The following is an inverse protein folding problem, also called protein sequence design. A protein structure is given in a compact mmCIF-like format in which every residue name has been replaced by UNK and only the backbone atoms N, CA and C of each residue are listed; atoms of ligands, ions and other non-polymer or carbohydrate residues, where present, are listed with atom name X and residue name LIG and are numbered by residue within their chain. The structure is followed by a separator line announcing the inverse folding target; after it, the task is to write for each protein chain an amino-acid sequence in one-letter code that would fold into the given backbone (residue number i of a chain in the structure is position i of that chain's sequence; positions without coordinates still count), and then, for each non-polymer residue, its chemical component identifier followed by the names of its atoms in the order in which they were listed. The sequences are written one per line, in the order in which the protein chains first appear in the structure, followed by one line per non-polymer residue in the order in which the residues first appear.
data_IF_311845317791
#
_entry.id   IF_311845317791
#
_cell.length_a   1.000
_cell.length_b   1.000
_cell.length_c   1.000
_cell.angle_alpha   90.00
_cell.angle_beta   90.00
_cell.angle_gamma   90.00
#
_symmetry.space_group_name_H-M   'P 1'
#
loop_
_entity.id
_entity.type
_entity.pdbx_description
1 polymer ?
#
# COMPACT_ATOMS: atom_id res chain seq x y z
N UNK A 1 -12.90 28.25 19.52
CA UNK A 1 -12.20 26.90 18.60
C UNK A 1 -10.49 27.28 18.39
N UNK A 2 -9.63 26.50 19.01
CA UNK A 2 -8.13 26.06 18.75
C UNK A 2 -8.07 26.17 17.28
N UNK A 3 -7.47 26.78 16.79
CA UNK A 3 -7.20 26.42 15.38
C UNK A 3 -5.84 25.61 15.51
N UNK A 4 -6.19 24.26 15.14
CA UNK A 4 -5.41 23.20 14.94
C UNK A 4 -4.07 23.77 13.76
N UNK A 5 -2.88 24.03 14.13
CA UNK A 5 -1.47 24.51 12.94
C UNK A 5 -1.51 23.03 12.12
N UNK A 6 -1.61 23.64 10.93
CA UNK A 6 -1.27 22.69 9.66
C UNK A 6 0.13 22.19 10.22
N UNK A 7 0.53 21.06 9.64
CA UNK A 7 1.61 20.13 9.81
C UNK A 7 3.00 20.90 8.90
N UNK A 8 2.80 21.35 8.33
CA UNK A 8 3.67 22.17 7.27
C UNK A 8 4.33 23.47 8.06
N UNK A 9 5.04 22.93 8.89
CA UNK A 9 5.43 24.01 9.47
C UNK A 9 6.38 24.97 8.43
N UNK A 10 6.81 26.15 8.35
CA UNK A 10 7.73 26.87 7.83
C UNK A 10 9.63 26.51 7.85
N UNK A 11 9.67 25.52 7.04
CA UNK A 11 11.06 25.68 6.65
C UNK A 11 11.29 27.08 5.98
N UNK A 12 12.11 27.89 6.13
CA UNK A 12 12.49 29.10 5.12
C UNK A 12 13.29 28.86 3.98
N UNK A 13 13.56 27.27 3.64
CA UNK A 13 13.89 27.00 2.12
C UNK A 13 13.13 25.52 2.07
N UNK A 14 12.68 25.94 0.74
CA UNK A 14 12.00 24.28 0.58
C UNK A 14 13.00 23.23 0.98
N UNK A 15 12.40 22.05 1.39
CA UNK A 15 13.48 20.78 1.46
C UNK A 15 12.86 19.67 0.54
N UNK A 16 13.55 19.26 -0.60
CA UNK A 16 12.63 18.25 -0.73
C UNK A 16 12.68 16.75 -0.08
N UNK A 17 11.71 16.78 0.11
CA UNK A 17 11.07 15.70 0.57
C UNK A 17 10.28 14.53 0.09
N UNK A 18 10.09 13.46 0.79
CA UNK A 18 9.17 12.11 0.15
C UNK A 18 8.08 12.00 1.01
N UNK A 19 6.93 11.75 0.44
CA UNK A 19 6.13 11.67 1.10
C UNK A 19 5.37 10.18 0.38
N UNK A 20 5.68 8.95 1.20
CA UNK A 20 5.59 7.67 1.13
C UNK A 20 4.82 7.03 1.74
N UNK A 21 3.46 6.46 0.41
CA UNK A 21 2.51 6.05 1.60
C UNK A 21 2.27 4.17 1.18
N UNK A 22 2.30 4.03 2.16
CA UNK A 22 2.49 2.12 1.95
C UNK A 22 1.02 2.07 1.65
N UNK A 23 0.10 0.80 1.23
CA UNK A 23 -0.76 0.56 1.20
C UNK A 23 -2.06 1.69 0.95
N UNK A 24 -1.92 2.60 -0.44
CA UNK A 24 -2.31 3.54 -0.47
C UNK A 24 -3.86 3.54 -0.70
N UNK A 25 -4.51 1.93 -0.61
CA UNK A 25 -6.11 2.16 -0.76
C UNK A 25 -7.04 3.12 0.09
N UNK A 26 -6.41 2.44 1.46
CA UNK A 26 -6.91 3.84 2.52
C UNK A 26 -6.81 5.19 2.03
N UNK A 27 -6.03 5.55 0.92
CA UNK A 27 -5.62 7.04 0.95
C UNK A 27 -7.09 7.58 0.05
N UNK A 28 -8.29 6.95 -0.34
CA UNK A 28 -8.94 6.81 -1.74
C UNK A 28 -10.32 7.49 -1.04
N UNK A 29 -10.97 7.58 0.24
CA UNK A 29 -11.45 7.89 1.35
C UNK A 29 -11.08 8.85 2.42
N UNK A 30 -12.06 10.02 2.48
CA UNK A 30 -12.53 10.36 3.66
C UNK A 30 -11.45 11.97 3.92
N UNK A 31 -10.66 12.34 5.01
CA UNK A 31 -9.73 13.80 4.84
C UNK A 31 -8.28 12.81 4.39
N UNK A 32 -7.91 11.99 4.60
CA UNK A 32 -6.35 11.73 4.34
C UNK A 32 -6.44 11.85 2.65
N UNK A 33 -7.63 11.29 1.91
CA UNK A 33 -7.70 11.58 0.63
C UNK A 33 -7.35 12.84 -0.05
N UNK A 34 -8.57 13.78 0.65
CA UNK A 34 -8.09 15.42 0.23
C UNK A 34 -6.79 16.09 0.76
N UNK A 35 -5.83 15.52 1.66
CA UNK A 35 -5.05 16.19 1.98
C UNK A 35 -4.31 15.62 1.14
N UNK A 36 -3.91 14.23 0.91
CA UNK A 36 -2.61 13.49 -0.44
C UNK A 36 -2.98 13.96 -1.76
N UNK A 37 -4.15 13.88 -2.09
CA UNK A 37 -4.66 14.55 -3.41
C UNK A 37 -3.70 16.23 -3.88
N UNK A 38 -4.18 17.20 -2.28
CA UNK A 38 -3.97 18.72 -2.22
C UNK A 38 -2.38 18.66 -2.55
N UNK A 39 -1.91 17.50 -1.80
CA UNK A 39 0.02 17.64 -1.43
C UNK A 39 0.39 16.96 -2.98
N UNK A 40 -0.27 15.77 -4.00
CA UNK A 40 0.06 15.81 -5.43
C UNK A 40 0.35 16.17 -6.19
N UNK A 41 -1.16 17.88 -6.22
CA UNK A 41 -1.49 18.78 -7.16
C UNK A 41 -0.80 19.39 -6.51
N UNK A 42 -0.21 19.95 -5.62
CA UNK A 42 1.11 20.84 -5.70
C UNK A 42 2.28 20.52 -5.25
N UNK A 43 2.73 19.24 -5.37
CA UNK A 43 4.16 18.64 -5.26
C UNK A 43 5.13 19.38 -5.54
N UNK A 44 5.27 19.89 -6.71
CA UNK A 44 6.04 20.98 -7.46
C UNK A 44 6.30 21.83 -7.11
N UNK A 45 5.27 22.64 -6.40
CA UNK A 45 5.42 24.07 -5.38
C UNK A 45 6.25 23.72 -4.02
N UNK A 46 5.75 22.61 -3.11
CA UNK A 46 6.45 22.19 -2.19
C UNK A 46 7.34 21.51 -2.08
N UNK A 47 8.04 21.28 -2.93
CA UNK A 47 8.72 20.48 -3.32
C UNK A 47 9.30 18.79 -2.38
N UNK A 48 7.62 18.62 -3.18
CA UNK A 48 7.17 17.18 -2.60
C UNK A 48 7.38 15.94 -3.65
N UNK A 49 8.15 14.91 -3.17
CA UNK A 49 7.99 13.63 -4.22
C UNK A 49 7.04 12.77 -3.90
N UNK A 50 5.75 12.34 -3.82
CA UNK A 50 4.97 11.82 -3.81
C UNK A 50 4.57 10.60 -4.59
N UNK A 51 5.11 9.30 -3.40
CA UNK A 51 4.95 8.05 -3.93
C UNK A 51 3.91 6.71 -3.30
N UNK A 52 3.43 6.65 -3.96
CA UNK A 52 2.23 5.89 -2.84
C UNK A 52 2.30 3.94 -3.65
N UNK A 53 1.73 3.38 -2.72
CA UNK A 53 1.94 1.41 -3.15
C UNK A 53 0.88 0.98 -3.19
N UNK A 54 0.11 0.40 -4.57
CA UNK A 54 -1.17 0.19 -4.80
C UNK A 54 -1.36 -1.30 -5.02
N UNK A 55 -1.92 -2.48 -4.74
CA UNK A 55 -2.43 -3.74 -5.01
C UNK A 55 -3.52 -3.90 -5.66
N UNK A 56 -4.61 -3.36 -5.90
CA UNK A 56 -5.67 -3.95 -6.61
C UNK A 56 -6.34 -2.24 -6.85
N UNK A 57 -5.82 -2.08 -8.07
CA UNK A 57 -6.33 -0.95 -9.17
C UNK A 57 -7.98 -1.18 -9.29
N UNK A 58 -8.08 -2.50 -9.89
CA UNK A 58 -9.48 -2.49 -10.01
C UNK A 58 -10.22 -2.39 -8.98
N UNK A 59 -10.25 -2.41 -7.78
CA UNK A 59 -10.87 -1.96 -6.77
C UNK A 59 -11.22 -0.91 -6.33
N UNK A 60 -10.61 0.46 -6.88
CA UNK A 60 -10.60 1.51 -7.29
C UNK A 60 -11.87 2.57 -7.71
N UNK A 61 -12.77 2.53 -6.91
CA UNK A 61 -13.89 3.46 -7.95
C UNK A 61 -13.40 4.00 -8.68
N UNK A 62 -14.11 4.43 -10.19
CA UNK A 62 -13.70 4.93 -11.39
C UNK A 62 -13.62 7.12 -10.87
N UNK A 63 -14.98 7.13 -10.29
CA UNK A 63 -14.88 8.52 -9.78
C UNK A 63 -14.27 8.81 -8.36
N UNK A 64 -13.58 7.86 -7.70
CA UNK A 64 -12.71 8.19 -6.71
C UNK A 64 -11.80 9.19 -6.52
N UNK A 65 -11.33 10.09 -5.54
CA UNK A 65 -9.98 10.71 -5.81
C UNK A 65 -9.07 10.25 -6.18
N UNK A 66 -8.60 9.32 -5.60
CA UNK A 66 -7.53 8.43 -5.77
C UNK A 66 -7.17 7.38 -7.44
N UNK A 67 -8.32 7.69 -8.39
CA UNK A 67 -7.99 7.40 -9.61
C UNK A 67 -7.28 8.99 -10.10
N UNK A 68 -7.71 10.42 -9.59
CA UNK A 68 -7.27 11.57 -10.15
C UNK A 68 -5.65 11.28 -9.90
N UNK A 69 -5.34 11.06 -8.37
CA UNK A 69 -3.75 10.89 -8.32
C UNK A 69 -2.87 10.21 -9.03
N UNK A 70 -3.74 8.87 -9.07
CA UNK A 70 -2.96 7.65 -10.05
C UNK A 70 -2.84 8.45 -11.73
N UNK A 71 -3.78 9.04 -12.07
CA UNK A 71 -3.48 9.83 -13.43
C UNK A 71 -2.59 10.82 -13.81
N UNK A 72 -1.96 11.08 -12.47
CA UNK A 72 -1.01 12.34 -12.34
C UNK A 72 0.34 11.96 -12.38
N UNK A 73 0.45 10.49 -11.87
CA UNK A 73 1.69 9.70 -11.85
C UNK A 73 2.56 9.93 -13.41
N UNK A 74 3.79 10.30 -12.92
CA UNK A 74 4.90 10.49 -14.63
C UNK A 74 5.67 9.27 -14.14
N UNK A 75 5.47 8.51 -13.34
CA UNK A 75 6.55 7.54 -13.24
C UNK A 75 6.27 6.22 -12.48
N UNK A 76 5.82 4.95 -13.03
CA UNK A 76 4.84 3.88 -12.37
C UNK A 76 6.00 2.78 -12.67
N UNK A 77 5.86 1.97 -11.14
CA UNK A 77 6.77 0.69 -11.30
C UNK A 77 5.58 -0.45 -11.36
N UNK A 78 5.24 -1.11 -11.96
CA UNK A 78 4.17 -2.25 -12.24
C UNK A 78 4.47 -3.54 -12.09
N UNK A 79 4.83 -4.17 -10.76
CA UNK A 79 5.02 -5.40 -10.20
C UNK A 79 4.03 -6.74 -10.66
N UNK A 80 4.29 -7.56 -10.93
CA UNK A 80 3.57 -8.66 -11.11
C UNK A 80 2.38 -8.75 -10.53
N UNK A 81 0.66 -8.60 -11.54
CA UNK A 81 -0.60 -8.63 -10.86
C UNK A 81 -0.99 -10.23 -11.25
N UNK A 82 -1.64 -10.91 -10.26
CA UNK A 82 -2.32 -11.93 -10.24
C UNK A 82 -3.32 -11.95 -10.77
N UNK A 83 -3.90 -11.46 -10.86
CA UNK A 83 -5.56 -10.95 -10.94
C UNK A 83 -5.61 -10.18 -12.56
N UNK A 84 -6.11 -10.65 -14.27
CA UNK A 84 -6.27 -10.54 -15.32
C UNK A 84 -7.00 -8.98 -15.10
N UNK A 85 -7.87 -8.99 -14.33
CA UNK A 85 -8.57 -7.19 -14.17
C UNK A 85 -7.85 -6.69 -13.48
N UNK A 86 -6.67 -7.01 -12.52
CA UNK A 86 -5.66 -5.64 -12.22
C UNK A 86 -5.02 -5.41 -13.03
N UNK A 87 -4.04 -7.00 -13.81
CA UNK A 87 -3.28 -6.33 -15.10
C UNK A 87 -3.89 -5.37 -16.23
N UNK A 88 -5.32 -5.87 -16.58
CA UNK A 88 -5.63 -5.07 -17.99
C UNK A 88 -6.27 -3.45 -17.11
N UNK A 89 -6.22 -3.35 -15.91
CA UNK A 89 -6.44 -1.57 -15.55
C UNK A 89 -5.34 -1.32 -15.32
N UNK A 90 -4.23 -1.89 -14.96
CA UNK A 90 -2.78 -1.56 -15.08
C UNK A 90 -2.73 -1.13 -16.50
N UNK A 91 -2.61 -1.81 -17.39
CA UNK A 91 -2.65 -1.50 -18.78
C UNK A 91 -3.55 -0.40 -19.33
N UNK A 92 -4.67 -0.34 -19.11
CA UNK A 92 -5.28 0.65 -19.39
C UNK A 92 -4.67 2.62 -18.82
N UNK A 93 -4.71 1.99 -17.66
CA UNK A 93 -4.76 3.40 -16.55
C UNK A 93 -3.16 4.34 -17.25
N UNK A 94 -2.40 3.49 -17.18
CA UNK A 94 -1.16 3.91 -17.65
C UNK A 94 -0.66 3.80 -19.49
N UNK A 95 -1.35 3.85 -19.50
CA UNK A 95 -1.90 4.10 -21.44
C UNK A 95 -0.62 3.34 -21.92
N UNK A 96 0.03 1.51 -21.18
CA UNK A 96 0.38 0.77 -22.29
C UNK A 96 0.65 0.26 -23.30
N UNK A 97 1.52 -0.27 -24.06
CA UNK A 97 1.28 -0.75 -25.38
C UNK A 97 -0.25 -1.98 -25.36
N UNK A 98 -0.55 -2.54 -26.12
CA UNK A 98 -1.85 -3.25 -25.98
C UNK A 98 -1.34 -4.64 -25.75
N UNK A 99 -1.52 -5.63 -25.12
CA UNK A 99 -0.72 -7.02 -24.39
C UNK A 99 -0.25 -6.81 -23.32
N UNK A 100 0.62 -5.50 -22.63
CA UNK A 100 1.64 -5.73 -21.87
C UNK A 100 0.50 -6.09 -20.85
N UNK A 101 -0.85 -6.01 -20.27
CA UNK A 101 -1.27 -6.94 -19.40
C UNK A 101 -1.03 -7.98 -18.89
N UNK A 102 -0.90 -8.88 -20.23
CA UNK A 102 -0.18 -10.26 -20.23
C UNK A 102 1.38 -10.25 -19.67
N UNK A 103 1.78 -9.58 -20.35
CA UNK A 103 3.42 -9.43 -19.49
C UNK A 103 3.34 -9.10 -18.21
N UNK A 104 2.76 -8.42 -17.59
CA UNK A 104 2.68 -8.01 -16.35
C UNK A 104 1.82 -9.34 -15.18
N UNK A 105 1.15 -10.08 -15.83
CA UNK A 105 1.16 -11.25 -14.91
C UNK A 105 1.93 -12.53 -15.37
N UNK A 106 3.52 -12.25 -16.18
CA UNK A 106 3.98 -13.40 -16.11
C UNK A 106 4.92 -12.72 -15.53
N UNK A 107 5.15 -11.79 -15.18
CA UNK A 107 6.48 -11.02 -14.18
C UNK A 107 6.89 -11.90 -13.04
N UNK A 108 8.57 -12.02 -13.18
CA UNK A 108 9.00 -12.49 -11.88
C UNK A 108 9.26 -11.60 -10.70
N UNK A 109 9.20 -12.86 -9.47
CA UNK A 109 9.18 -11.40 -8.09
C UNK A 109 10.91 -11.02 -8.33
N UNK A 110 11.02 -9.14 -8.07
CA UNK A 110 11.99 -8.69 -8.08
C UNK A 110 11.93 -8.12 -9.59
N UNK A 111 11.55 -8.38 -10.51
CA UNK A 111 11.19 -7.21 -11.28
C UNK A 111 9.96 -6.76 -11.81
N UNK A 112 9.71 -5.60 -12.08
CA UNK A 112 8.89 -5.03 -12.60
C UNK A 112 8.81 -4.69 -14.02
N UNK A 113 7.76 -4.05 -14.94
CA UNK A 113 7.83 -3.10 -16.04
C UNK A 113 7.38 -1.69 -15.54
N UNK A 114 8.82 -0.68 -15.91
CA UNK A 114 9.00 0.79 -15.71
C UNK A 114 8.26 1.37 -16.49
N UNK A 115 7.97 2.11 -16.21
CA UNK A 115 6.57 3.36 -17.19
C UNK A 115 7.78 4.95 -16.97
N UNK A 116 8.01 5.66 -17.54
CA UNK A 116 8.67 6.99 -17.11
C UNK A 116 7.67 8.05 -18.16
N UNK A 117 6.58 8.71 -17.65
CA UNK A 117 5.94 9.98 -18.48
C UNK A 117 5.52 9.37 -19.47
N UNK A 118 5.57 9.58 -21.06
CA UNK A 118 5.21 9.20 -22.17
C UNK A 118 5.82 8.26 -22.77
N UNK A 119 7.05 7.84 -22.49
CA UNK A 119 8.19 7.03 -22.80
C UNK A 119 7.46 5.42 -22.75
N UNK A 120 8.00 4.71 -23.67
CA UNK A 120 7.87 3.01 -23.57
C UNK A 120 8.37 2.67 -22.36
N UNK A 121 7.61 1.44 -21.72
CA UNK A 121 7.63 0.72 -20.34
C UNK A 121 8.93 -0.10 -20.97
N UNK A 122 10.04 -0.22 -19.94
CA UNK A 122 10.99 -1.65 -20.20
C UNK A 122 11.16 -2.07 -18.57
N UNK A 123 11.80 -3.68 -18.81
CA UNK A 123 11.45 -4.44 -17.97
C UNK A 123 13.28 -4.15 -16.93
N UNK A 124 12.71 -3.96 -15.43
CA UNK A 124 13.56 -3.48 -14.89
C UNK A 124 13.54 -4.75 -13.52
N UNK A 125 14.78 -4.49 -13.03
CA UNK A 125 15.04 -5.69 -11.88
C UNK A 125 15.06 -4.44 -10.61
N UNK A 126 14.62 -4.99 -9.55
CA UNK A 126 14.43 -4.35 -8.50
C UNK A 126 15.29 -5.32 -7.07
N UNK A 127 16.59 -4.59 -7.36
CA UNK A 127 17.57 -5.03 -6.20
C UNK A 127 17.18 -4.65 -4.74
N UNK A 128 16.99 -5.54 -3.67
CA UNK A 128 17.10 -5.09 -2.59
C UNK A 128 18.52 -5.66 -2.02
N UNK A 129 19.35 -4.42 -1.03
CA UNK A 129 20.04 -4.61 0.08
C UNK A 129 19.54 -5.90 0.83
N UNK A 130 20.77 -6.75 1.59
CA UNK A 130 20.67 -7.12 2.56
C UNK A 130 19.62 -6.37 3.93
N UNK A 131 20.32 -5.55 4.15
CA UNK A 131 19.38 -4.71 5.29
C UNK A 131 17.93 -4.58 4.63
N UNK A 132 17.51 -4.24 3.53
CA UNK A 132 16.11 -3.96 2.93
C UNK A 132 15.21 -5.50 2.73
N UNK A 133 16.13 -5.85 2.64
CA UNK A 133 15.11 -7.92 2.86
C UNK A 133 14.94 -7.75 4.28
N UNK A 134 15.48 -7.85 5.46
CA UNK A 134 15.31 -7.60 6.66
C UNK A 134 14.43 -7.12 6.74
N UNK A 135 14.59 -5.66 7.03
CA UNK A 135 13.46 -4.94 7.38
C UNK A 135 12.01 -4.79 6.75
N UNK A 136 12.37 -5.75 5.38
CA UNK A 136 10.95 -6.15 4.40
C UNK A 136 10.48 -7.14 4.74
N UNK A 137 11.04 -8.13 5.85
CA UNK A 137 10.16 -9.57 6.16
C UNK A 137 9.04 -9.23 7.13
N UNK A 138 8.00 -9.34 6.20
CA UNK A 138 6.46 -9.20 7.19
C UNK A 138 6.05 -10.75 7.13
N UNK A 139 6.47 -12.02 6.52
CA UNK A 139 6.39 -12.90 7.44
C UNK A 139 6.05 -13.74 8.76
N UNK A 140 7.42 -13.21 9.33
CA UNK A 140 7.79 -13.25 10.74
C UNK A 140 6.80 -13.37 11.58
N UNK A 141 5.84 -12.52 11.58
CA UNK A 141 4.74 -12.59 12.26
C UNK A 141 3.82 -13.79 11.74
N UNK A 142 3.47 -14.11 10.64
CA UNK A 142 2.80 -15.00 10.18
C UNK A 142 3.46 -16.53 10.32
N UNK A 143 3.98 -16.26 10.89
CA UNK A 143 5.41 -17.96 11.40
C UNK A 143 5.36 -18.06 12.85
N UNK A 144 4.59 -17.40 13.46
CA UNK A 144 4.31 -17.03 14.75
C UNK A 144 3.62 -18.41 15.68
N UNK A 145 4.23 -19.54 16.62
CA UNK A 145 2.70 -20.84 16.79
C UNK A 145 2.89 -19.99 18.30
N UNK A 146 1.48 -19.49 18.21
CA UNK A 146 1.05 -19.27 19.56
C UNK A 146 0.70 -20.58 20.03
N UNK A 147 1.11 -20.98 21.24
CA UNK A 147 0.66 -22.01 22.11
C UNK A 147 -0.44 -21.99 23.00
N UNK A 148 -1.64 -22.03 22.49
CA UNK A 148 -3.13 -21.64 23.07
C UNK A 148 -2.56 -23.16 24.58
N UNK A 149 -2.55 -22.30 25.89
CA UNK A 149 -2.74 -23.07 27.12
C UNK A 149 -4.14 -23.67 27.13
N UNK A 150 -4.78 -24.56 27.02
CA UNK A 150 -6.21 -25.39 27.38
C UNK A 150 -5.87 -25.57 29.20
N UNK A 151 -5.98 -24.55 29.65
CA UNK A 151 -6.80 -24.56 31.53
C UNK A 151 -7.47 -25.37 31.09
N UNK A 152 -8.01 -27.08 31.79
CA UNK A 152 -8.80 -27.40 31.86
C UNK A 152 -8.95 -27.29 33.71
N UNK A 153 -9.96 -26.57 34.24
CA UNK A 153 -10.66 -26.72 35.54
C UNK A 153 -11.45 -28.04 35.77
N UNK A 154 -10.47 -28.90 36.18
CA UNK A 154 -10.79 -29.78 37.14
C UNK A 154 -12.12 -29.18 37.94
N UNK A 155 -13.39 -29.57 37.59
CA UNK A 155 -14.26 -29.37 38.71
C UNK A 155 -14.54 -30.76 39.65
N UNK A 156 -13.88 -30.62 40.96
CA UNK A 156 -14.07 -31.52 42.35
C UNK A 156 -15.73 -31.42 42.37
N UNK A 157 -16.11 -32.37 42.41
CA UNK A 157 -17.30 -33.03 42.69
C UNK A 157 -17.01 -33.27 43.86
N UNK A 158 -17.49 -32.61 45.12
CA UNK A 158 -17.22 -33.11 46.55
C UNK A 158 -18.42 -32.90 47.24
N UNK A 159 -19.42 -33.92 47.80
CA UNK A 159 -19.40 -34.13 48.64
C UNK A 159 -21.24 -33.76 49.38
N UNK A 160 -22.27 -34.23 48.80
CA UNK A 160 -23.45 -34.18 49.68
C UNK A 160 -23.82 -33.62 51.20
N UNK A 161 -24.18 -33.01 51.91
CA UNK A 161 -24.43 -32.62 53.13
C UNK A 161 -25.87 -33.35 53.57
N UNK A 162 -25.81 -34.60 54.42
CA UNK A 162 -26.59 -35.36 55.08
C UNK A 162 -26.91 -34.45 56.24
N UNK A 163 -28.08 -33.92 56.28
CA UNK A 163 -28.96 -33.36 57.39
C UNK A 163 -29.66 -34.50 58.22
N UNK A 164 -29.41 -34.74 59.21
CA UNK A 164 -30.26 -35.71 60.05
C UNK A 164 -31.39 -34.55 61.05
N UNK A 165 -32.21 -35.09 61.45
CA UNK A 165 -33.56 -34.33 62.32
C UNK A 165 -33.39 -33.76 63.31
#
# INVERSE_FOLDING_TARGET
MKKCASPAATASRPVPTILLIEEAWHTVQGSVATVTRRNTKLSRALSLSCQFAFHHISDIPADSPAISMLKECGTVLLYKQQKSADALACEEMFTLPVGTAEVITKLVKGTCLFKIDQYDPFEAIHVRSPLEVELTDTDGAMKSTSTIAFTEESSTDDAMEVIPA
#
